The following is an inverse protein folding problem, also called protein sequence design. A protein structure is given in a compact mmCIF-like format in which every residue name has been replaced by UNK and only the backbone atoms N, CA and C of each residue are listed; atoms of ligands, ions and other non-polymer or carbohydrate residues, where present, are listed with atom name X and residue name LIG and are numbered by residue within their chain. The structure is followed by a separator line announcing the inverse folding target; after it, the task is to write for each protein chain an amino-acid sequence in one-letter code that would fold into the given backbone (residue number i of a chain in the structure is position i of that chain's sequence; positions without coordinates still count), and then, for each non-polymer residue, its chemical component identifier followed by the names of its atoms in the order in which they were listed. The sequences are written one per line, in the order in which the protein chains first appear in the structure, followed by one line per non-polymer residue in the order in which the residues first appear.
data_IF_715635888478
#
_entry.id   IF_715635888478
#
_cell.length_a   1.000
_cell.length_b   1.000
_cell.length_c   1.000
_cell.angle_alpha   90.00
_cell.angle_beta   90.00
_cell.angle_gamma   90.00
#
_symmetry.space_group_name_H-M   'P 1'
#
loop_
_entity.id
_entity.type
_entity.pdbx_description
1 polymer ?
#
# COMPACT_ATOMS: atom_id res chain seq x y z
N UNK A 1 -59.35 24.19 1.05
CA UNK A 1 -57.74 24.10 0.81
C UNK A 1 -56.81 23.71 2.40
N UNK A 2 -55.99 22.78 1.97
CA UNK A 2 -55.66 21.93 3.01
C UNK A 2 -54.34 23.47 2.15
N UNK A 3 -53.34 23.77 2.74
CA UNK A 3 -52.15 24.19 2.80
C UNK A 3 -51.19 23.35 3.17
N UNK A 4 -50.34 23.17 2.26
CA UNK A 4 -49.48 21.95 2.74
C UNK A 4 -48.15 22.52 3.28
N UNK A 5 -47.90 22.34 4.15
CA UNK A 5 -46.08 23.52 4.88
C UNK A 5 -45.46 22.29 4.08
N UNK A 6 -44.57 23.14 3.49
CA UNK A 6 -42.91 22.42 2.84
C UNK A 6 -42.34 22.14 4.41
N UNK A 7 -41.61 21.28 4.68
CA UNK A 7 -41.04 21.38 5.61
C UNK A 7 -39.10 21.31 4.84
N UNK A 8 -38.64 22.37 5.53
CA UNK A 8 -37.02 23.02 5.46
C UNK A 8 -35.91 21.57 4.95
N UNK A 9 -35.71 21.68 3.49
CA UNK A 9 -35.30 20.40 3.62
C UNK A 9 -33.62 20.66 4.48
N UNK A 10 -33.47 19.86 5.75
CA UNK A 10 -32.15 19.36 6.71
C UNK A 10 -30.78 19.73 5.15
N UNK A 11 -30.02 20.79 5.66
CA UNK A 11 -29.19 21.26 5.22
C UNK A 11 -28.37 19.81 4.99
N UNK A 12 -27.89 19.24 4.07
CA UNK A 12 -26.93 18.20 5.16
C UNK A 12 -25.47 18.04 5.21
N UNK A 13 -25.17 19.21 5.55
CA UNK A 13 -23.63 19.75 5.70
C UNK A 13 -23.45 19.45 7.11
N UNK A 14 -24.27 18.78 7.74
CA UNK A 14 -24.06 19.29 9.31
C UNK A 14 -24.14 17.50 10.07
N UNK A 15 -24.15 16.81 9.44
CA UNK A 15 -23.70 14.63 9.75
C UNK A 15 -22.46 15.16 9.60
N UNK A 16 -21.70 15.00 11.08
CA UNK A 16 -20.34 14.50 10.88
C UNK A 16 -20.15 13.53 11.06
N UNK A 17 -19.51 13.00 9.83
CA UNK A 17 -19.41 11.45 9.83
C UNK A 17 -18.83 10.88 10.84
N UNK A 18 -18.82 9.60 11.56
CA UNK A 18 -17.69 8.94 12.64
C UNK A 18 -17.17 7.73 12.33
N UNK A 19 -15.75 7.48 12.11
CA UNK A 19 -15.14 6.27 11.75
C UNK A 19 -15.69 5.14 12.61
N UNK A 20 -15.74 5.17 13.49
CA UNK A 20 -15.85 4.19 14.84
C UNK A 20 -16.98 3.51 14.57
N UNK A 21 -18.08 4.56 13.65
CA UNK A 21 -19.85 3.45 13.00
C UNK A 21 -19.40 2.27 12.50
N UNK A 22 -18.40 2.46 11.96
CA UNK A 22 -17.97 1.16 10.42
C UNK A 22 -18.73 2.08 9.39
N UNK A 23 -18.09 3.01 8.98
CA UNK A 23 -18.69 3.74 7.29
C UNK A 23 -17.30 3.02 6.41
N UNK A 24 -17.82 2.98 4.74
CA UNK A 24 -17.23 2.70 3.64
C UNK A 24 -16.31 4.17 3.43
N UNK A 25 -15.04 3.64 3.49
CA UNK A 25 -14.67 5.39 2.94
C UNK A 25 -14.31 5.29 1.18
N UNK A 26 -14.41 6.03 0.70
CA UNK A 26 -14.94 6.68 -0.89
C UNK A 26 -13.68 6.95 -0.94
N UNK A 27 -12.83 7.51 -0.66
CA UNK A 27 -11.06 7.61 -1.61
C UNK A 27 -9.97 7.48 -0.16
N UNK A 28 -9.06 6.27 -0.63
CA UNK A 28 -7.95 6.16 0.82
C UNK A 28 -6.66 6.35 -0.30
N UNK A 29 -5.45 7.42 0.18
CA UNK A 29 -4.38 7.56 -0.49
C UNK A 29 -3.22 8.31 0.70
N UNK A 30 -1.97 8.22 0.95
CA UNK A 30 -1.39 8.70 1.63
C UNK A 30 -1.10 9.89 0.89
N UNK A 31 -0.70 10.73 1.90
CA UNK A 31 -0.12 12.52 1.33
C UNK A 31 1.39 12.34 1.27
N UNK A 32 2.22 13.29 0.68
CA UNK A 32 3.68 13.39 0.19
C UNK A 32 4.60 13.00 1.46
N UNK A 33 3.99 13.49 2.54
CA UNK A 33 4.98 13.13 3.84
C UNK A 33 4.21 11.46 3.99
N UNK A 34 3.41 10.84 3.89
CA UNK A 34 2.75 9.61 4.32
C UNK A 34 1.84 9.66 5.10
N UNK A 35 1.03 10.76 5.63
CA UNK A 35 0.39 10.40 6.11
C UNK A 35 -0.91 9.99 5.46
N UNK A 36 -1.94 9.04 6.16
CA UNK A 36 -2.76 8.39 5.23
C UNK A 36 -4.44 9.22 5.05
N UNK A 37 -5.09 9.49 4.33
CA UNK A 37 -6.18 10.29 3.91
C UNK A 37 -7.22 9.29 3.62
N UNK A 38 -8.22 9.54 4.06
CA UNK A 38 -9.85 8.56 4.56
C UNK A 38 -10.62 9.83 3.82
N UNK A 39 -11.03 9.89 2.96
CA UNK A 39 -12.02 10.36 2.28
C UNK A 39 -13.80 9.86 2.49
N UNK A 40 -14.79 10.66 3.01
CA UNK A 40 -15.84 10.40 3.06
C UNK A 40 -16.84 11.27 2.94
N UNK A 41 -17.56 11.72 1.87
CA UNK A 41 -18.31 12.90 1.63
C UNK A 41 -17.35 14.07 0.92
N UNK A 42 -17.77 14.59 2.12
CA UNK A 42 -17.25 16.10 1.68
C UNK A 42 -16.13 16.04 3.06
N UNK A 43 -15.63 15.52 3.70
CA UNK A 43 -14.96 14.91 5.25
C UNK A 43 -13.49 14.11 4.90
N UNK A 44 -13.01 14.77 5.30
CA UNK A 44 -11.77 13.49 5.27
C UNK A 44 -11.49 13.31 6.73
N UNK A 45 -10.36 11.97 7.13
CA UNK A 45 -9.78 11.78 8.47
C UNK A 45 -7.81 12.11 8.20
N UNK A 46 -7.19 12.64 8.66
CA UNK A 46 -5.69 12.70 8.49
C UNK A 46 -5.12 11.34 9.53
N UNK A 47 -4.75 10.31 8.94
CA UNK A 47 -4.36 9.18 9.83
C UNK A 47 -5.12 8.26 10.47
N UNK A 48 -4.93 7.56 11.41
CA UNK A 48 -5.51 7.05 12.18
C UNK A 48 -6.06 6.79 13.00
N UNK A 49 -6.13 8.48 13.84
CA UNK A 49 -6.44 8.74 14.61
C UNK A 49 -7.18 10.30 14.77
N UNK A 50 -6.85 10.89 13.62
CA UNK A 50 -7.37 12.77 13.46
C UNK A 50 -8.40 12.57 14.02
N UNK A 51 -9.12 14.11 13.84
CA UNK A 51 -10.53 14.49 13.60
C UNK A 51 -11.26 14.53 12.50
N UNK A 52 -12.26 13.95 12.00
CA UNK A 52 -13.04 14.23 10.94
C UNK A 52 -12.75 15.86 10.13
N UNK A 53 -12.42 16.39 9.45
CA UNK A 53 -11.76 17.22 8.65
C UNK A 53 -12.92 17.84 7.36
N UNK A 54 -13.50 18.71 7.23
CA UNK A 54 -13.80 19.31 6.11
C UNK A 54 -12.92 18.91 4.67
N UNK A 55 -12.79 17.95 3.69
CA UNK A 55 -11.52 18.15 3.03
C UNK A 55 -11.45 19.48 1.66
N UNK A 56 -12.22 20.51 1.78
CA UNK A 56 -12.14 21.69 1.56
C UNK A 56 -11.27 23.04 2.63
N UNK A 57 -11.01 22.19 4.07
CA UNK A 57 -9.80 22.97 4.78
C UNK A 57 -8.60 22.66 4.13
N UNK A 58 -8.29 21.56 3.53
CA UNK A 58 -6.76 21.02 3.10
C UNK A 58 -6.72 21.41 1.74
N UNK A 59 -7.58 21.16 0.62
CA UNK A 59 -7.47 21.55 -0.52
C UNK A 59 -9.41 22.16 -0.94
N UNK A 60 -8.83 23.15 -0.72
CA UNK A 60 -9.81 24.42 -1.09
C UNK A 60 -10.33 24.17 -2.37
N UNK A 61 -9.34 23.99 -3.80
CA UNK A 61 -10.35 23.93 -5.33
C UNK A 61 -10.97 22.39 -5.41
N UNK A 62 -11.16 21.66 -4.24
CA UNK A 62 -11.83 20.64 -4.43
C UNK A 62 -13.97 21.55 -4.18
N UNK A 63 -14.18 22.22 -3.74
CA UNK A 63 -15.40 23.01 -3.18
C UNK A 63 -15.43 24.14 -4.59
N UNK A 64 -14.56 24.78 -4.73
CA UNK A 64 -14.81 25.85 -5.92
C UNK A 64 -15.59 25.60 -7.15
N UNK A 65 -15.19 23.75 -7.09
CA UNK A 65 -15.49 23.20 -8.27
C UNK A 65 -16.82 22.77 -8.26
N UNK A 66 -17.75 22.62 -7.26
CA UNK A 66 -19.22 22.97 -6.56
C UNK A 66 -20.40 22.02 -7.60
N UNK A 67 -19.84 21.40 -8.71
CA UNK A 67 -20.98 20.24 -9.34
C UNK A 67 -19.69 19.27 -8.78
N UNK A 68 -18.77 19.42 -8.98
CA UNK A 68 -17.70 17.76 -8.80
C UNK A 68 -18.37 17.56 -7.30
N UNK A 69 -18.33 15.89 -7.68
CA UNK A 69 -18.65 14.94 -6.30
C UNK A 69 -17.83 15.28 -5.36
N UNK A 70 -17.52 13.95 -4.30
CA UNK A 70 -17.06 13.36 -3.57
C UNK A 70 -15.74 12.93 -4.31
N UNK A 71 -14.29 12.51 -3.45
CA UNK A 71 -13.40 12.23 -3.88
C UNK A 71 -13.70 10.30 -4.67
N UNK A 72 -13.76 10.37 -5.81
CA UNK A 72 -14.22 8.67 -6.02
C UNK A 72 -13.02 8.03 -5.63
N UNK A 73 -12.12 8.53 -6.11
CA UNK A 73 -10.40 7.52 -5.91
C UNK A 73 -9.34 8.65 -5.93
N UNK A 74 -8.66 7.83 -4.85
CA UNK A 74 -7.27 8.42 -5.01
C UNK A 74 -5.86 7.83 -4.77
N UNK A 75 -5.19 8.24 -4.85
CA UNK A 75 -3.82 7.89 -4.88
C UNK A 75 -2.30 8.80 -4.91
N UNK A 76 -1.14 8.03 -4.49
CA UNK A 76 -0.06 8.94 -4.52
C UNK A 76 1.53 8.59 -5.30
N UNK A 77 0.76 9.52 -6.55
CA UNK A 77 2.08 8.54 -7.40
C UNK A 77 3.41 8.27 -6.92
N UNK A 78 4.07 6.80 -7.50
CA UNK A 78 5.28 6.71 -7.06
C UNK A 78 6.31 6.24 -8.30
N UNK A 79 6.55 7.16 -8.89
CA UNK A 79 7.01 7.25 -10.28
C UNK A 79 9.11 8.01 -10.17
N UNK A 80 10.00 6.96 -9.83
CA UNK A 80 10.97 7.46 -9.56
C UNK A 80 12.09 7.67 -10.34
N UNK A 81 11.51 7.09 -11.95
CA UNK A 81 12.34 7.13 -13.29
C UNK A 81 12.95 8.82 -12.91
N UNK A 82 14.14 9.44 -13.02
CA UNK A 82 14.52 10.64 -13.19
C UNK A 82 14.66 11.39 -14.41
N UNK A 83 14.31 10.28 -15.21
CA UNK A 83 13.55 11.50 -16.80
C UNK A 83 12.14 12.24 -16.48
N UNK A 84 11.51 11.62 -15.75
CA UNK A 84 9.92 11.85 -15.69
C UNK A 84 9.21 11.66 -14.22
N UNK A 85 10.16 12.32 -13.59
CA UNK A 85 9.70 12.49 -12.00
C UNK A 85 8.75 13.35 -11.85
N UNK A 86 8.75 14.05 -13.08
CA UNK A 86 8.05 15.51 -12.62
C UNK A 86 6.60 15.59 -11.52
N UNK A 87 6.07 14.59 -11.67
CA UNK A 87 4.71 13.94 -10.65
C UNK A 87 4.96 12.90 -9.32
N UNK A 88 6.00 12.57 -9.17
CA UNK A 88 6.35 12.12 -7.85
C UNK A 88 5.85 12.35 -6.93
N UNK A 89 5.43 11.71 -5.83
CA UNK A 89 4.67 12.38 -4.62
C UNK A 89 3.49 13.12 -4.46
N UNK A 90 3.42 13.48 -5.72
CA UNK A 90 1.85 13.97 -5.99
C UNK A 90 0.90 13.08 -5.78
N UNK A 91 -0.34 13.80 -5.26
CA UNK A 91 -1.12 12.97 -4.67
C UNK A 91 -2.84 13.48 -5.95
N UNK A 92 -2.99 12.23 -6.48
CA UNK A 92 -4.15 12.15 -7.95
C UNK A 92 -5.21 12.04 -6.83
N UNK A 93 -6.38 12.76 -7.22
CA UNK A 93 -8.01 12.67 -6.83
C UNK A 93 -8.51 12.93 -7.94
N UNK A 94 -9.59 11.80 -8.10
CA UNK A 94 -10.73 11.53 -9.30
C UNK A 94 -12.10 11.75 -8.69
N UNK A 95 -12.93 12.58 -9.02
CA UNK A 95 -14.03 13.59 -9.38
C UNK A 95 -15.10 13.26 -10.71
N UNK A 96 -15.54 12.23 -10.60
CA UNK A 96 -16.55 11.90 -11.81
C UNK A 96 -15.45 11.88 -12.89
N UNK A 97 -15.34 12.90 -13.86
CA UNK A 97 -14.13 12.64 -15.40
C UNK A 97 -13.31 13.37 -15.27
N UNK A 98 -13.06 13.93 -13.67
CA UNK A 98 -11.89 14.89 -13.68
C UNK A 98 -10.80 14.28 -12.77
N UNK A 99 -9.69 14.92 -13.08
CA UNK A 99 -8.60 14.49 -12.16
C UNK A 99 -8.25 15.39 -11.52
N UNK A 100 -7.72 15.81 -10.08
CA UNK A 100 -6.40 16.24 -9.77
C UNK A 100 -5.45 16.25 -9.46
N UNK A 101 -4.65 17.07 -9.20
CA UNK A 101 -2.88 16.96 -9.05
C UNK A 101 -2.73 17.41 -7.75
N UNK A 102 -2.36 17.23 -6.51
CA UNK A 102 -2.20 18.38 -5.28
C UNK A 102 -0.13 17.64 -5.06
N UNK A 103 0.63 19.07 -4.58
CA UNK A 103 1.28 18.51 -4.14
C UNK A 103 1.79 19.56 -3.03
N UNK A 104 2.00 19.18 -1.88
CA UNK A 104 2.15 19.96 -0.43
C UNK A 104 0.93 20.28 -0.18
N UNK A 105 -0.31 19.51 -0.61
CA UNK A 105 -2.07 20.63 -0.51
C UNK A 105 -1.92 21.59 -1.35
N UNK A 106 -1.43 21.97 -2.53
CA UNK A 106 -1.48 22.86 -3.09
C UNK A 106 -1.89 22.01 -4.57
N UNK A 107 -2.97 22.79 -5.58
CA UNK A 107 -3.04 22.20 -6.48
C UNK A 107 -2.43 22.32 -7.68
N UNK A 108 -1.66 21.64 -8.08
CA UNK A 108 -0.74 21.65 -9.76
C UNK A 108 -1.36 22.80 -10.51
N UNK A 109 -0.76 23.71 -11.15
CA UNK A 109 -1.02 24.43 -12.60
C UNK A 109 -1.62 23.25 -13.17
N UNK A 110 -2.59 23.96 -13.62
CA UNK A 110 -3.42 23.34 -14.99
C UNK A 110 -3.98 22.18 -15.18
N UNK A 111 -4.17 21.73 -13.16
CA UNK A 111 -5.19 21.05 -12.51
C UNK A 111 -7.18 21.82 -12.16
N UNK A 112 -7.87 21.23 -12.61
CA UNK A 112 -8.12 19.99 -13.25
C UNK A 112 -8.15 19.95 -14.11
N UNK A 113 -8.02 17.95 -15.29
CA UNK A 113 -8.07 17.69 -16.51
C UNK A 113 -8.70 17.01 -16.11
N UNK A 114 -9.28 16.24 -17.47
CA UNK A 114 -9.67 15.52 -17.87
C UNK A 114 -8.76 14.14 -17.06
N UNK A 115 -9.36 12.63 -16.95
CA UNK A 115 -8.98 11.92 -17.06
C UNK A 115 -8.21 11.03 -18.12
N UNK A 116 -8.84 11.08 -19.30
CA UNK A 116 -8.13 10.55 -20.65
C UNK A 116 -7.34 11.57 -20.98
N UNK A 117 -6.97 12.64 -20.36
CA UNK A 117 -5.64 13.58 -21.17
C UNK A 117 -4.84 13.34 -20.17
N UNK A 118 -5.02 13.02 -18.92
CA UNK A 118 -3.90 12.21 -17.80
C UNK A 118 -3.50 10.49 -18.25
N UNK A 119 -4.43 9.90 -18.02
CA UNK A 119 -4.45 8.91 -17.95
C UNK A 119 -5.29 8.13 -19.06
N UNK A 120 -4.35 8.02 -20.69
CA UNK A 120 -5.96 7.78 -21.63
C UNK A 120 -5.77 6.17 -21.76
N UNK A 121 -6.84 6.50 -21.96
CA UNK A 121 -7.56 4.48 -22.03
C UNK A 121 -8.09 4.06 -20.68
N UNK A 122 -8.13 5.05 -19.52
CA UNK A 122 -8.64 4.40 -18.21
C UNK A 122 -10.11 5.60 -18.10
N UNK A 123 -10.86 4.42 -17.46
CA UNK A 123 -12.55 4.80 -17.46
C UNK A 123 -12.43 5.94 -16.74
N UNK A 124 -13.43 6.84 -16.73
CA UNK A 124 -14.58 7.72 -15.91
C UNK A 124 -14.95 7.16 -14.72
N UNK A 125 -15.62 7.61 -13.71
CA UNK A 125 -16.51 7.06 -12.45
C UNK A 125 -16.05 6.02 -11.75
N UNK A 126 -14.14 5.99 -11.23
CA UNK A 126 -13.66 4.96 -10.58
C UNK A 126 -13.93 5.37 -9.72
N UNK A 127 -14.62 3.47 -9.16
CA UNK A 127 -14.35 3.14 -7.40
C UNK A 127 -13.40 3.05 -6.52
N UNK A 128 -11.74 3.14 -7.49
CA UNK A 128 -10.65 2.96 -6.35
C UNK A 128 -9.49 3.75 -7.29
N UNK A 129 -8.51 3.76 -6.57
CA UNK A 129 -6.94 3.79 -7.55
C UNK A 129 -6.14 3.68 -6.90
N UNK A 130 -5.34 2.65 -6.79
CA UNK A 130 -3.93 2.76 -6.22
C UNK A 130 -2.56 2.17 -6.74
N UNK A 131 -1.30 3.24 -6.38
CA UNK A 131 -0.08 3.23 -7.34
C UNK A 131 0.69 1.67 -7.22
N UNK A 132 1.61 1.21 -8.14
CA UNK A 132 2.00 -0.17 -7.97
C UNK A 132 3.94 0.50 -8.79
N UNK A 133 4.53 0.68 -8.06
CA UNK A 133 5.62 0.97 -8.27
C UNK A 133 6.57 -0.31 -9.15
N UNK A 134 7.65 -0.18 -9.39
CA UNK A 134 8.48 -1.19 -10.26
C UNK A 134 9.16 -1.92 -9.29
N UNK A 135 9.21 -3.40 -9.33
CA UNK A 135 9.55 -3.73 -8.07
C UNK A 135 8.38 -4.96 -7.33
N UNK A 136 7.36 -4.07 -7.31
CA UNK A 136 6.30 -4.79 -6.61
C UNK A 136 4.76 -4.96 -7.87
N UNK A 137 5.38 -3.93 -8.54
CA UNK A 137 4.76 -4.15 -10.31
C UNK A 137 5.95 -4.38 -11.16
N UNK A 138 5.08 -4.92 -12.64
CA UNK A 138 6.56 -5.40 -13.25
C UNK A 138 7.06 -3.99 -13.65
N UNK A 139 6.55 -3.01 -13.80
CA UNK A 139 6.83 -1.12 -14.17
C UNK A 139 6.21 -0.66 -12.86
N UNK A 140 6.90 0.60 -12.94
CA UNK A 140 5.90 1.58 -12.49
C UNK A 140 4.54 2.05 -13.43
N UNK A 141 3.66 1.02 -12.60
CA UNK A 141 2.00 1.68 -12.86
C UNK A 141 1.35 2.37 -11.74
N UNK A 142 -0.08 2.44 -11.99
CA UNK A 142 -1.44 2.84 -11.25
C UNK A 142 -2.09 1.75 -12.03
N UNK A 143 -3.37 1.40 -10.76
CA UNK A 143 -4.42 0.39 -10.57
C UNK A 143 -5.49 0.51 -10.68
N UNK A 144 -6.85 0.81 -11.36
CA UNK A 144 -7.35 1.32 -11.68
C UNK A 144 -9.07 0.84 -11.41
N UNK A 145 -9.85 0.97 -10.53
CA UNK A 145 -11.15 -0.15 -10.71
C UNK A 145 -12.27 0.39 -11.05
N UNK A 146 -13.02 -0.61 -11.52
CA UNK A 146 -14.55 -0.19 -11.74
C UNK A 146 -15.19 -1.56 -11.60
N UNK A 147 -15.75 -1.68 -10.44
CA UNK A 147 -16.46 -3.01 -10.42
C UNK A 147 -15.69 -3.85 -10.07
N UNK A 148 -15.47 -4.99 -10.93
CA UNK A 148 -14.35 -6.15 -11.04
C UNK A 148 -13.14 -5.70 -12.17
N UNK A 149 -13.60 -4.90 -12.81
CA UNK A 149 -12.65 -4.35 -13.59
C UNK A 149 -11.65 -3.50 -13.69
N UNK A 150 -10.14 -4.05 -13.35
CA UNK A 150 -9.06 -3.34 -13.55
C UNK A 150 -8.00 -3.37 -14.13
N UNK A 151 -7.97 -2.00 -14.72
CA UNK A 151 -6.94 -1.08 -15.55
C UNK A 151 -5.72 -0.88 -15.25
N UNK A 152 -4.94 -1.63 -15.54
CA UNK A 152 -3.14 -1.69 -15.16
C UNK A 152 -2.66 -0.42 -16.03
N UNK A 153 -3.02 0.58 -15.58
CA UNK A 153 -1.80 1.41 -16.53
C UNK A 153 -0.36 1.91 -16.21
N UNK A 154 0.29 1.73 -17.39
CA UNK A 154 1.72 1.84 -16.94
C UNK A 154 2.13 3.26 -17.37
N UNK A 155 2.76 3.92 -16.66
CA UNK A 155 3.35 5.14 -16.29
C UNK A 155 4.00 5.84 -17.37
N UNK A 156 4.99 4.82 -17.68
CA UNK A 156 6.16 5.45 -18.73
C UNK A 156 5.58 5.85 -20.26
N UNK A 157 5.19 4.24 -20.79
CA UNK A 157 4.53 3.81 -22.02
C UNK A 157 2.97 4.45 -22.28
N UNK A 158 2.35 4.99 -21.43
CA UNK A 158 0.95 4.94 -21.32
C UNK A 158 0.06 4.03 -21.99
N UNK A 159 0.35 3.04 -21.77
CA UNK A 159 -0.31 1.83 -22.02
C UNK A 159 -1.25 1.60 -20.88
N UNK A 160 -2.31 0.92 -21.37
CA UNK A 160 -3.44 0.59 -20.41
C UNK A 160 -3.53 -1.45 -21.10
N UNK A 161 -3.17 -2.04 -19.53
CA UNK A 161 -3.71 -3.52 -19.34
C UNK A 161 -5.33 -3.45 -18.84
N UNK A 162 -6.31 -3.89 -19.10
CA UNK A 162 -7.09 -4.66 -18.64
C UNK A 162 -7.26 -6.05 -17.84
N UNK A 163 -7.91 -5.97 -16.53
CA UNK A 163 -8.28 -7.33 -16.50
C UNK A 163 -9.88 -7.19 -15.65
N UNK A 164 -10.08 -8.32 -15.50
CA UNK A 164 -11.21 -8.65 -14.44
C UNK A 164 -10.76 -9.69 -13.23
N UNK A 165 -11.02 -9.40 -12.36
CA UNK A 165 -10.91 -9.71 -10.80
C UNK A 165 -12.23 -10.10 -10.32
N UNK A 166 -12.92 -10.94 -10.71
CA UNK A 166 -14.35 -11.41 -10.05
C UNK A 166 -13.75 -12.42 -8.72
N UNK A 167 -12.68 -12.71 -8.23
CA UNK A 167 -12.63 -13.17 -6.60
C UNK A 167 -12.10 -12.31 -5.76
N UNK A 168 -11.81 -11.09 -5.94
CA UNK A 168 -12.03 -9.68 -5.25
C UNK A 168 -13.06 -9.10 -5.24
N UNK A 169 -13.30 -8.75 -4.10
CA UNK A 169 -14.49 -7.77 -3.64
C UNK A 169 -14.30 -6.41 -4.69
N UNK A 170 -16.05 -5.52 -4.72
CA UNK A 170 -15.40 -4.71 -5.53
C UNK A 170 -14.88 -3.82 -4.41
N UNK A 171 -14.02 -3.03 -4.70
CA UNK A 171 -13.02 -2.08 -3.80
C UNK A 171 -13.84 -0.68 -3.89
N UNK A 172 -14.48 -0.16 -2.99
CA UNK A 172 -14.90 1.13 -2.94
C UNK A 172 -13.69 1.92 -2.52
N UNK A 173 -12.46 1.69 -2.43
CA UNK A 173 -11.29 2.73 -2.25
C UNK A 173 -9.49 1.52 -2.27
N UNK A 174 -9.59 1.97 -2.77
CA UNK A 174 -7.50 0.47 -2.51
C UNK A 174 -6.21 1.59 -1.93
N UNK A 175 -5.39 1.27 -1.41
CA UNK A 175 -4.43 2.24 -1.42
C UNK A 175 -3.01 1.04 -1.01
N UNK A 176 -2.27 1.22 -0.69
CA UNK A 176 -0.70 0.73 -0.62
C UNK A 176 -0.17 1.51 0.51
N UNK A 177 -0.11 0.16 1.30
CA UNK A 177 0.79 0.72 2.73
C UNK A 177 2.13 0.02 2.79
N UNK A 178 3.36 0.01 2.82
CA UNK A 178 4.65 -0.52 3.22
C UNK A 178 4.45 -1.76 2.54
N UNK A 179 4.31 -1.67 0.83
CA UNK A 179 4.04 -2.83 -0.03
C UNK A 179 3.40 -3.57 0.08
N UNK A 180 1.79 -3.32 0.88
CA UNK A 180 0.97 -4.52 1.08
C UNK A 180 -0.28 -3.78 0.62
N UNK A 181 -1.27 -4.45 -0.45
CA UNK A 181 -2.18 -3.64 -1.59
C UNK A 181 -3.35 -3.90 -0.81
N UNK A 182 -4.43 -3.35 -0.21
CA UNK A 182 -5.72 -2.81 0.38
C UNK A 182 -6.43 -2.65 -0.20
N UNK A 183 -7.59 -3.44 -0.74
CA UNK A 183 -8.93 -2.84 -1.33
C UNK A 183 -10.00 -3.19 0.06
N UNK A 184 -10.49 -1.88 0.17
CA UNK A 184 -11.74 -1.39 0.81
C UNK A 184 -12.72 -1.51 0.43
N UNK A 185 -14.07 -2.07 1.26
CA UNK A 185 -14.95 -2.64 0.84
C UNK A 185 -16.34 -2.77 2.13
N UNK A 186 -17.42 -1.98 1.99
CA UNK A 186 -18.30 -1.75 3.30
C UNK A 186 -17.01 -1.43 3.99
N UNK A 187 -17.31 -1.55 5.39
CA UNK A 187 -16.27 -1.06 6.38
C UNK A 187 -15.07 -2.25 6.63
N UNK A 188 -15.01 -3.30 5.84
CA UNK A 188 -13.90 -4.10 5.78
C UNK A 188 -12.52 -3.63 4.96
N UNK A 189 -11.66 -4.16 4.72
CA UNK A 189 -11.05 -4.66 3.91
C UNK A 189 -9.93 -5.96 3.56
N UNK A 190 -9.53 -6.17 2.47
CA UNK A 190 -9.15 -7.23 1.66
C UNK A 190 -8.01 -6.98 1.43
N UNK A 191 -6.79 -7.56 1.31
CA UNK A 191 -5.24 -7.48 1.19
C UNK A 191 -5.29 -8.48 -0.16
N UNK A 192 -5.00 -7.86 -1.38
CA UNK A 192 -4.19 -8.76 -2.68
C UNK A 192 -3.09 -8.41 -2.98
N UNK A 193 -2.66 -9.08 -4.11
CA UNK A 193 -1.44 -9.26 -5.13
C UNK A 193 -1.39 -8.50 -6.07
N UNK A 194 -1.11 -7.48 -6.24
CA UNK A 194 -1.38 -6.48 -7.40
C UNK A 194 -0.96 -6.35 -8.44
N UNK A 195 -0.31 -7.80 -9.09
CA UNK A 195 -0.69 -8.56 -10.48
C UNK A 195 -1.42 -9.47 -10.81
N UNK A 196 -1.62 -10.43 -9.89
CA UNK A 196 -2.64 -11.11 -9.94
C UNK A 196 -4.19 -10.86 -9.29
N UNK A 197 -4.17 -10.26 -8.55
CA UNK A 197 -5.52 -9.86 -7.68
C UNK A 197 -5.83 -11.03 -6.90
N UNK A 198 -4.75 -11.85 -6.41
CA UNK A 198 -4.77 -12.93 -5.33
C UNK A 198 -4.89 -12.49 -3.90
N UNK A 199 -6.08 -13.60 -3.03
CA UNK A 199 -5.73 -12.86 -1.97
C UNK A 199 -5.53 -14.24 -0.89
N UNK A 200 -4.51 -13.75 -0.21
CA UNK A 200 -3.89 -14.69 0.93
C UNK A 200 -4.33 -14.58 2.22
N UNK A 201 -4.78 -15.42 3.35
CA UNK A 201 -4.80 -14.92 4.62
C UNK A 201 -6.25 -15.19 4.88
N UNK A 202 -6.72 -14.83 6.09
CA UNK A 202 -7.83 -14.49 6.33
C UNK A 202 -8.40 -13.15 6.11
N UNK A 203 -9.35 -12.87 5.13
CA UNK A 203 -9.79 -11.90 4.79
C UNK A 203 -11.37 -12.22 4.47
N UNK A 204 -12.35 -10.99 4.18
CA UNK A 204 -11.55 -9.72 5.14
C UNK A 204 -11.87 -9.45 6.44
N UNK A 205 -11.06 -8.28 6.61
CA UNK A 205 -10.96 -8.21 7.82
C UNK A 205 -11.61 -6.60 8.41
N UNK A 206 -11.87 -6.33 9.44
CA UNK A 206 -12.40 -5.48 10.15
C UNK A 206 -11.50 -3.99 10.25
N UNK A 207 -11.71 -2.83 8.47
CA UNK A 207 -11.31 -1.64 9.10
C UNK A 207 -10.84 -1.05 10.21
N UNK A 208 -12.15 -0.61 11.52
CA UNK A 208 -11.68 -0.15 12.47
C UNK A 208 -10.71 -1.18 13.69
N UNK A 209 -10.63 -2.32 13.15
CA UNK A 209 -9.83 -2.96 14.59
C UNK A 209 -8.19 -2.50 14.00
N UNK A 210 -8.09 -2.59 12.83
CA UNK A 210 -6.38 -2.51 12.10
C UNK A 210 -6.30 -0.96 11.73
N UNK A 211 -7.34 -0.26 10.69
CA UNK A 211 -6.88 1.11 10.39
C UNK A 211 -7.24 2.39 10.88
N UNK A 212 -8.17 2.19 11.86
CA UNK A 212 -9.00 3.25 13.04
C UNK A 212 -8.67 3.17 14.11
N UNK A 213 -8.11 3.96 15.07
CA UNK A 213 -8.12 3.95 16.23
C UNK A 213 -9.87 4.07 16.99
N UNK A 214 -10.13 3.44 16.98
CA UNK A 214 -11.34 2.75 17.52
C UNK A 214 -11.49 2.48 19.26
N UNK A 215 -12.43 2.88 19.99
CA UNK A 215 -12.32 2.15 21.30
C UNK A 215 -13.42 1.19 21.06
N UNK A 216 -12.71 -0.06 21.94
CA UNK A 216 -13.19 -1.64 21.55
C UNK A 216 -12.88 -2.41 20.90
N UNK A 217 -12.06 -1.28 19.37
CA UNK A 217 -11.37 -1.78 18.08
C UNK A 217 -10.14 -2.33 18.27
N UNK A 218 -9.58 -3.32 18.43
CA UNK A 218 -8.34 -3.73 18.46
C UNK A 218 -7.42 -4.95 17.68
N UNK A 219 -6.39 -4.71 17.32
CA UNK A 219 -5.46 -5.98 16.94
C UNK A 219 -4.45 -5.94 17.63
N UNK A 220 -3.51 -7.22 18.19
CA UNK A 220 -2.21 -7.35 18.56
C UNK A 220 -2.16 -7.01 19.92
N UNK A 221 -3.07 -7.07 21.21
CA UNK A 221 -3.23 -6.45 22.29
C UNK A 221 -2.28 -6.83 23.59
N UNK A 222 -0.97 -7.50 22.53
CA UNK A 222 0.03 -8.37 23.44
C UNK A 222 1.18 -8.25 22.84
N UNK A 223 1.15 -6.96 21.53
CA UNK A 223 2.80 -6.79 21.23
C UNK A 223 2.95 -6.02 21.75
N UNK A 224 3.57 -6.10 22.65
CA UNK A 224 4.84 -4.79 22.74
C UNK A 224 5.92 -5.03 21.55
N UNK A 225 6.40 -3.51 21.00
CA UNK A 225 7.44 -3.75 20.17
C UNK A 225 8.37 -4.95 20.06
N UNK A 226 9.01 -6.13 19.58
CA UNK A 226 9.66 -6.94 19.12
C UNK A 226 10.84 -6.40 19.94
N UNK A 227 11.17 -7.40 21.31
CA UNK A 227 12.29 -7.56 21.99
C UNK A 227 13.25 -6.52 21.44
N UNK A 228 13.99 -6.30 21.71
CA UNK A 228 15.24 -4.62 21.48
C UNK A 228 16.44 -4.98 20.32
N UNK A 229 16.27 -6.93 20.53
CA UNK A 229 17.11 -7.43 19.42
C UNK A 229 16.83 -7.61 17.70
N UNK A 230 18.03 -6.99 17.43
CA UNK A 230 17.66 -7.42 15.45
C UNK A 230 18.40 -8.71 15.44
N UNK A 231 18.15 -9.27 14.80
CA UNK A 231 18.74 -10.75 14.67
C UNK A 231 18.96 -10.81 13.18
N UNK A 232 18.25 -10.65 12.08
CA UNK A 232 19.18 -10.39 10.77
C UNK A 232 18.73 -8.53 10.16
N UNK A 233 19.36 -8.46 9.22
CA UNK A 233 19.12 -7.02 8.20
C UNK A 233 19.59 -7.01 6.64
N UNK A 234 18.83 -7.04 5.95
CA UNK A 234 19.70 -7.21 4.44
C UNK A 234 19.01 -5.50 3.61
N UNK A 235 19.60 -5.39 2.47
CA UNK A 235 18.84 -5.04 1.41
C UNK A 235 19.22 -5.46 0.16
N UNK A 236 18.01 -5.75 -0.62
CA UNK A 236 17.68 -6.66 -1.85
C UNK A 236 18.70 -5.66 -2.86
N UNK A 237 18.61 -6.20 -4.00
CA UNK A 237 19.78 -5.58 -5.66
C UNK A 237 18.33 -4.49 -6.10
N UNK A 238 16.98 -4.42 -5.44
CA UNK A 238 16.02 -3.32 -5.73
C UNK A 238 15.55 -2.43 -4.64
N UNK A 239 16.59 -2.19 -3.93
CA UNK A 239 16.84 -1.12 -2.99
C UNK A 239 15.73 -1.38 -1.40
N UNK A 240 14.78 -2.68 -1.12
CA UNK A 240 14.09 -2.76 -0.39
C UNK A 240 15.08 -3.18 0.45
N UNK A 241 14.86 -2.65 1.79
CA UNK A 241 15.88 -2.93 2.87
C UNK A 241 14.96 -3.35 3.95
N UNK A 242 15.04 -4.65 4.94
CA UNK A 242 14.41 -5.53 5.91
C UNK A 242 15.15 -5.38 7.17
N UNK A 243 14.78 -5.30 8.28
CA UNK A 243 15.36 -5.50 9.39
C UNK A 243 14.61 -6.96 10.02
N UNK A 244 15.19 -8.00 10.74
CA UNK A 244 14.15 -9.06 10.99
C UNK A 244 14.49 -9.45 12.98
N UNK A 245 13.40 -9.94 13.25
CA UNK A 245 13.17 -9.53 14.74
C UNK A 245 12.17 -10.90 15.34
N UNK A 246 12.20 -11.80 15.91
CA UNK A 246 12.19 -12.97 15.99
C UNK A 246 11.11 -13.69 14.82
N UNK A 247 10.03 -13.66 14.75
CA UNK A 247 9.38 -14.07 13.76
C UNK A 247 8.74 -13.20 13.04
N UNK A 248 9.15 -11.88 13.02
CA UNK A 248 8.44 -10.69 12.44
C UNK A 248 10.03 -10.15 11.31
N UNK A 249 9.35 -9.67 10.98
CA UNK A 249 10.21 -8.34 9.97
C UNK A 249 9.90 -6.98 10.22
N UNK A 250 10.78 -6.08 9.73
CA UNK A 250 9.58 -4.54 9.48
C UNK A 250 10.53 -3.78 8.03
N UNK A 251 9.83 -3.49 7.23
CA UNK A 251 10.19 -2.52 5.71
C UNK A 251 10.88 -1.22 6.22
N UNK A 252 12.32 -0.88 6.04
CA UNK A 252 13.00 -0.14 6.19
C UNK A 252 12.99 1.64 5.46
N UNK A 253 12.69 0.96 3.99
CA UNK A 253 13.00 1.77 2.73
C UNK A 253 11.56 2.78 2.82
N UNK A 254 10.29 2.42 3.69
CA UNK A 254 9.32 3.36 3.53
C UNK A 254 9.06 3.69 4.52
N UNK A 255 10.05 4.26 5.92
CA UNK A 255 9.67 4.63 6.96
C UNK A 255 8.83 6.03 6.92
N UNK A 256 8.60 6.72 5.62
CA UNK A 256 8.06 7.89 5.64
C UNK A 256 6.62 7.57 5.84
N UNK A 257 5.98 6.44 5.16
CA UNK A 257 4.69 6.07 5.19
C UNK A 257 4.18 5.07 6.62
N UNK A 258 5.10 5.19 7.82
CA UNK A 258 4.92 4.53 9.04
C UNK A 258 6.11 3.16 9.08
N UNK A 259 5.91 3.24 10.25
CA UNK A 259 6.35 1.78 11.04
C UNK A 259 5.65 0.71 11.34
N UNK A 260 5.99 -0.62 10.79
CA UNK A 260 4.98 -1.63 11.17
C UNK A 260 5.76 -2.80 11.20
N UNK A 261 5.11 -3.85 12.45
CA UNK A 261 6.27 -4.96 11.91
C UNK A 261 5.24 -6.27 11.35
N UNK A 262 5.78 -6.83 9.94
CA UNK A 262 4.94 -8.03 9.50
C UNK A 262 5.21 -9.90 9.78
N UNK A 263 4.70 -10.86 10.19
CA UNK A 263 5.21 -11.54 10.05
C UNK A 263 5.93 -11.82 8.51
N UNK A 264 7.18 -12.72 9.41
CA UNK A 264 8.00 -13.39 7.81
C UNK A 264 7.26 -14.21 7.06
N UNK A 265 6.68 -14.45 6.96
CA UNK A 265 5.38 -15.53 6.22
C UNK A 265 4.86 -15.10 5.38
N UNK A 266 4.47 -13.40 5.68
CA UNK A 266 3.99 -12.66 4.59
C UNK A 266 4.27 -12.66 3.39
N UNK A 267 6.15 -12.48 3.06
CA UNK A 267 7.29 -12.30 2.30
C UNK A 267 7.75 -13.59 1.70
N UNK A 268 8.14 -14.27 2.68
CA UNK A 268 8.97 -15.50 2.53
C UNK A 268 8.17 -16.42 3.16
N UNK A 269 6.92 -16.81 2.45
CA UNK A 269 5.73 -17.94 2.43
C UNK A 269 6.83 -19.25 3.57
N UNK A 270 8.01 -19.52 2.91
CA UNK A 270 8.12 -20.31 3.51
C UNK A 270 9.22 -20.45 4.71
N UNK A 271 9.23 -19.67 5.14
CA UNK A 271 10.00 -18.97 6.01
C UNK A 271 9.14 -18.75 7.57
N UNK A 272 9.39 -19.37 8.47
CA UNK A 272 8.42 -19.47 9.72
C UNK A 272 9.54 -19.08 11.17
N UNK A 273 9.08 -18.40 12.16
CA UNK A 273 10.19 -18.79 13.06
C UNK A 273 11.41 -17.24 12.82
N UNK A 274 12.31 -17.32 13.66
CA UNK A 274 13.19 -16.83 13.80
C UNK A 274 14.07 -16.82 12.34
N UNK A 275 15.08 -15.52 12.30
CA UNK A 275 16.13 -15.48 10.90
C UNK A 275 17.28 -15.25 12.22
N UNK A 276 18.16 -16.37 11.53
CA UNK A 276 19.71 -16.13 12.41
C UNK A 276 20.42 -15.48 11.50
N UNK A 277 20.71 -15.25 10.28
CA UNK A 277 21.23 -14.14 8.83
C UNK A 277 20.85 -14.15 8.22
N UNK A 278 20.83 -13.04 7.23
CA UNK A 278 20.02 -12.61 5.84
C UNK A 278 21.40 -12.08 5.54
N UNK A 279 21.47 -11.95 3.94
CA UNK A 279 22.21 -11.73 3.23
C UNK A 279 21.24 -11.32 1.53
N UNK A 280 21.63 -10.59 0.97
CA UNK A 280 21.27 -10.65 -0.44
C UNK A 280 22.30 -10.14 -1.71
N UNK A 281 22.66 -11.23 -2.93
CA UNK A 281 23.75 -11.26 -3.66
C UNK A 281 22.86 -11.20 -4.93
N UNK A 282 23.44 -10.72 -5.76
CA UNK A 282 22.72 -10.52 -7.34
C UNK A 282 21.29 -10.61 -7.17
N UNK A 283 20.28 -11.12 -8.18
CA UNK A 283 18.86 -10.98 -7.84
C UNK A 283 17.92 -11.86 -7.10
N UNK A 284 19.22 -12.16 -5.68
CA UNK A 284 18.45 -12.92 -4.59
C UNK A 284 18.71 -12.65 -2.94
N UNK A 285 17.82 -13.12 -2.52
CA UNK A 285 17.94 -12.97 -0.70
C UNK A 285 18.29 -14.66 -0.33
N UNK A 286 19.10 -14.53 0.35
CA UNK A 286 19.60 -15.60 1.43
C UNK A 286 19.09 -15.56 2.85
N UNK A 287 18.75 -16.83 3.33
CA UNK A 287 17.93 -16.55 4.73
C UNK A 287 18.37 -18.24 5.49
N UNK A 288 18.89 -17.46 6.18
CA UNK A 288 19.65 -18.34 7.09
C UNK A 288 19.09 -18.96 8.26
N UNK A 289 18.36 -19.76 8.73
CA UNK A 289 17.91 -20.51 10.32
C UNK A 289 18.74 -22.16 9.93
N UNK A 290 18.80 -21.65 11.23
CA UNK A 290 19.83 -23.21 12.23
C UNK A 290 20.96 -23.47 10.92
N UNK A 291 20.67 -24.42 10.79
CA UNK A 291 21.11 -25.41 9.96
C UNK A 291 20.59 -25.65 8.42
N UNK A 292 19.45 -24.65 8.10
CA UNK A 292 19.38 -24.10 6.22
C UNK A 292 19.47 -23.40 6.12
N UNK A 293 19.24 -23.27 4.63
CA UNK A 293 19.70 -21.86 3.99
C UNK A 293 18.24 -22.08 2.85
N UNK A 294 17.44 -21.03 2.72
CA UNK A 294 16.37 -20.46 1.90
C UNK A 294 17.12 -19.63 0.81
N UNK A 295 16.73 -19.87 -0.76
CA UNK A 295 17.25 -18.37 -1.62
C UNK A 295 15.71 -18.48 -2.35
N UNK A 296 15.52 -17.18 -1.95
CA UNK A 296 14.53 -16.57 -2.84
C UNK A 296 15.24 -15.53 -3.93
N UNK A 297 14.23 -15.37 -5.31
CA UNK A 297 14.38 -14.55 -6.39
C UNK A 297 13.91 -13.08 -5.52
N UNK A 298 14.73 -12.12 -5.87
CA UNK A 298 14.25 -10.86 -5.66
C UNK A 298 14.07 -10.33 -6.71
N UNK A 299 12.45 -10.75 -7.19
CA UNK A 299 11.54 -10.66 -8.38
C UNK A 299 10.73 -9.53 -7.76
N UNK A 300 9.61 -9.10 -8.94
CA UNK A 300 8.32 -8.69 -8.41
C UNK A 300 7.73 -9.05 -6.79
N UNK A 301 7.62 -10.62 -6.87
CA UNK A 301 7.80 -10.86 -5.64
C UNK A 301 8.78 -11.86 -5.16
N UNK A 302 9.03 -12.06 -3.90
CA UNK A 302 9.87 -12.89 -3.84
C UNK A 302 9.57 -14.68 -3.93
N UNK A 303 10.26 -15.76 -4.56
CA UNK A 303 9.33 -16.60 -4.72
C UNK A 303 10.72 -17.91 -4.43
N UNK A 304 10.70 -19.03 -3.60
CA UNK A 304 11.35 -19.65 -3.01
C UNK A 304 12.11 -20.38 -4.52
N UNK A 305 13.33 -20.87 -4.50
CA UNK A 305 14.20 -21.75 -5.55
C UNK A 305 13.66 -22.59 -5.60
N UNK A 306 13.16 -23.67 -6.52
CA UNK A 306 12.66 -25.11 -6.42
C UNK A 306 13.85 -25.85 -5.88
N UNK A 307 13.99 -26.64 -4.51
CA UNK A 307 14.86 -27.66 -3.92
C UNK A 307 15.50 -27.04 -2.59
N UNK A 308 14.82 -25.76 -2.04
CA UNK A 308 15.36 -25.02 -1.13
C UNK A 308 13.70 -25.04 0.08
N UNK A 309 14.19 -25.37 1.36
CA UNK A 309 15.75 -25.33 1.92
C UNK A 309 16.50 -26.12 1.89
N UNK A 310 17.94 -25.98 1.76
CA UNK A 310 18.91 -26.72 2.22
C UNK A 310 19.99 -27.22 2.82
N UNK A 311 20.55 -27.82 3.06
CA UNK A 311 21.91 -27.60 4.40
C UNK A 311 22.73 -27.20 4.18
N UNK A 312 22.97 -25.94 5.12
CA UNK A 312 23.85 -24.70 5.41
C UNK A 312 25.17 -25.42 4.61
N UNK A 313 25.70 -26.52 5.48
CA UNK A 313 27.18 -26.73 4.80
C UNK A 313 27.23 -27.80 3.35
N UNK A 314 26.13 -28.37 2.75
CA UNK A 314 25.92 -28.11 1.64
C UNK A 314 26.29 -27.26 0.45
N UNK A 315 25.22 -26.11 0.98
CA UNK A 315 24.67 -24.92 0.05
C UNK A 315 26.52 -23.92 0.03
N UNK A 316 26.96 -23.63 1.62
CA UNK A 316 27.98 -22.47 1.27
C UNK A 316 29.23 -23.43 2.38
N UNK A 317 29.13 -24.36 2.39
CA UNK A 317 30.21 -25.16 2.76
C UNK A 317 30.92 -24.63 4.74
N UNK A 318 29.60 -24.62 4.69
CA UNK A 318 29.97 -23.65 6.64
C UNK A 318 28.76 -24.44 7.38
N UNK A 319 29.39 -24.47 8.89
CA UNK A 319 28.63 -25.45 10.23
C UNK A 319 27.99 -24.16 10.62
N UNK A 320 26.56 -23.96 11.12
CA UNK A 320 25.96 -22.92 12.13
C UNK A 320 26.75 -23.31 13.31
N UNK A 321 26.17 -22.62 14.50
CA UNK A 321 25.73 -20.98 14.08
C UNK A 321 25.73 -20.29 13.22
N UNK A 322 25.41 -19.41 12.54
CA UNK A 322 25.42 -18.50 11.84
C UNK A 322 24.84 -16.83 12.35
N UNK A 323 25.82 -15.88 13.57
CA UNK A 323 24.80 -15.20 13.86
C UNK A 323 25.04 -13.46 13.04
N UNK A 324 25.82 -13.59 11.95
CA UNK A 324 24.97 -12.67 10.92
C UNK A 324 25.72 -12.69 9.55
N UNK A 325 25.48 -11.98 8.31
CA UNK A 325 26.02 -12.46 7.09
C UNK A 325 25.77 -11.36 6.09
N UNK A 326 27.06 -10.60 5.47
CA UNK A 326 26.64 -9.62 4.47
C UNK A 326 27.70 -9.75 3.19
N UNK A 327 27.07 -9.32 2.19
CA UNK A 327 28.21 -9.00 1.03
C UNK A 327 28.37 -7.52 1.11
N UNK A 328 29.65 -7.01 1.04
CA UNK A 328 30.31 -5.50 0.36
C UNK A 328 31.05 -5.42 -0.86
N UNK A 329 31.32 -6.43 -1.09
CA UNK A 329 31.72 -6.83 -2.50
C UNK A 329 30.69 -7.95 -3.63
N UNK A 330 31.07 -7.95 -4.83
CA UNK A 330 30.13 -8.69 -5.79
C UNK A 330 30.26 -9.71 -5.66
N UNK A 331 31.56 -10.51 -4.70
CA UNK A 331 32.12 -11.83 -5.08
C UNK A 331 32.20 -12.44 -3.71
N UNK A 332 32.00 -11.62 -2.75
CA UNK A 332 32.88 -12.10 -1.33
C UNK A 332 31.11 -11.97 -0.18
N UNK A 333 30.72 -13.25 0.20
CA UNK A 333 29.65 -13.12 1.64
C UNK A 333 31.00 -13.42 2.59
N UNK A 334 30.58 -12.47 3.90
CA UNK A 334 31.42 -12.43 4.95
C UNK A 334 30.22 -12.71 5.90
N UNK A 335 31.06 -13.77 6.65
CA UNK A 335 30.21 -14.65 7.87
C UNK A 335 30.40 -14.67 9.43
N UNK A 336 29.61 -14.41 9.72
CA UNK A 336 30.08 -14.19 11.60
C UNK A 336 29.30 -15.56 12.50
N UNK A 337 30.33 -15.81 13.44
CA UNK A 337 29.72 -17.10 13.81
C UNK A 337 30.32 -16.93 15.33
#
# INVERSE_FOLDING_TARGET
HHDALEKPQADSHNAMYDRCEGIEFDAIAPDENGTMLFFKGDHLWKGLSGPAELANGTFQELDENHHLGHVEAAFRMHNKDKEESKHHDHVFFFVDDKVFSYYNHTLEKGFPQEIQQVFPGVPSDLDAAVECPEGECRTDSVLFFKGHEVSMFDIKTKTVKNKVWDHLPVCTSAFRWLEHYYCFHGHNFTRFHPVTGKVEGNYPKETRRYFMRCPNFGHGDDHRWPPSKLDAITTDSTGKSYAFMGGMYVRLDTHRDGMHSFPIVRLWKEVSGHVDAVFSYDDKIYIIQGDQIYIYKSAVHYTLFKGYPKPLEEELGIKGPVDAAFVCNEHVVSVIQ
#
